data_IF_173247834082
#
_entry.id   IF_173247834082
#
_cell.length_a   1.000
_cell.length_b   1.000
_cell.length_c   1.000
_cell.angle_alpha   90.00
_cell.angle_beta   90.00
_cell.angle_gamma   90.00
#
_symmetry.space_group_name_H-M   'P 1'
#
loop_
_entity.id
_entity.type
_entity.pdbx_description
1 polymer ?
#
# COMPACT_ATOMS: atom_id res chain seq x y z
N UNK A 1 -28.23 -4.28 14.69
CA UNK A 1 -26.81 -3.73 13.91
C UNK A 1 -26.60 -2.58 12.51
N UNK A 2 -26.38 -1.48 12.71
CA UNK A 2 -26.74 -1.15 11.84
C UNK A 2 -26.05 -1.25 10.70
N UNK A 3 -26.19 -0.68 9.46
CA UNK A 3 -25.32 -0.70 8.12
C UNK A 3 -24.01 -0.47 8.31
N UNK A 4 -23.55 0.51 9.66
CA UNK A 4 -22.77 0.99 9.41
C UNK A 4 -21.72 -0.07 10.32
N UNK A 5 -22.10 -0.81 11.48
CA UNK A 5 -22.05 -1.50 12.38
C UNK A 5 -21.35 -3.16 11.22
N UNK A 6 -21.82 -3.21 10.22
CA UNK A 6 -21.91 -4.53 9.47
C UNK A 6 -20.56 -4.25 8.96
N UNK A 7 -20.82 -2.94 7.95
CA UNK A 7 -18.98 -2.11 7.22
C UNK A 7 -18.37 -2.42 8.05
N UNK A 8 -18.23 -1.97 9.73
CA UNK A 8 -16.70 -1.75 10.14
C UNK A 8 -16.62 -3.22 10.63
N UNK A 9 -17.54 -3.80 11.28
CA UNK A 9 -16.92 -5.72 10.76
C UNK A 9 -16.49 -5.90 9.98
N UNK A 10 -16.94 -5.74 8.82
CA UNK A 10 -16.16 -6.25 7.78
C UNK A 10 -14.93 -5.35 7.02
N UNK A 11 -14.38 -4.39 7.81
CA UNK A 11 -13.17 -4.10 7.64
C UNK A 11 -12.34 -4.69 8.56
N UNK A 12 -12.87 -4.59 9.69
CA UNK A 12 -11.98 -5.54 11.05
C UNK A 12 -11.49 -7.11 10.71
N UNK A 13 -12.18 -7.32 9.75
CA UNK A 13 -11.86 -8.83 9.02
C UNK A 13 -11.14 -9.14 7.71
N UNK A 14 -10.80 -7.72 7.61
CA UNK A 14 -9.85 -8.07 6.27
C UNK A 14 -8.67 -8.67 6.72
N UNK A 15 -8.35 -8.77 7.93
CA UNK A 15 -7.09 -9.31 8.19
C UNK A 15 -6.39 -10.75 7.26
N UNK A 16 -5.05 -10.71 6.92
CA UNK A 16 -4.69 -11.54 6.23
C UNK A 16 -3.02 -11.41 6.39
N UNK A 17 -2.78 -12.40 7.32
CA UNK A 17 -1.02 -12.61 7.95
C UNK A 17 -0.05 -12.69 6.56
N UNK A 18 -0.84 -13.66 5.29
CA UNK A 18 0.17 -13.36 4.13
C UNK A 18 -0.11 -12.40 3.21
N UNK A 19 -0.84 -11.15 3.03
CA UNK A 19 -0.72 -10.21 2.71
C UNK A 19 0.36 -8.89 3.35
N UNK A 20 -0.18 -9.35 4.39
CA UNK A 20 0.82 -8.61 5.32
C UNK A 20 2.34 -8.47 5.46
N UNK A 21 2.95 -9.79 5.63
CA UNK A 21 4.23 -10.24 5.13
C UNK A 21 5.00 -9.68 4.09
N UNK A 22 3.77 -10.28 3.04
CA UNK A 22 4.26 -9.80 1.79
C UNK A 22 4.69 -8.39 1.46
N UNK A 23 3.86 -7.42 2.32
CA UNK A 23 3.91 -5.68 1.96
C UNK A 23 4.95 -5.55 2.58
N UNK A 24 5.18 -6.02 4.24
CA UNK A 24 6.25 -5.71 5.06
C UNK A 24 7.77 -6.21 4.07
N UNK A 25 7.63 -7.18 3.79
CA UNK A 25 8.95 -7.94 3.03
C UNK A 25 9.21 -6.97 1.91
N UNK A 26 8.54 -6.46 1.54
CA UNK A 26 8.85 -5.59 -0.05
C UNK A 26 9.58 -4.17 0.84
N UNK A 27 8.72 -4.00 1.40
CA UNK A 27 9.12 -2.49 2.19
C UNK A 27 10.29 -2.27 2.86
N UNK A 28 10.61 -3.44 3.92
CA UNK A 28 11.95 -3.31 4.70
C UNK A 28 13.14 -3.82 3.32
N UNK A 29 13.11 -4.18 2.77
CA UNK A 29 13.99 -4.81 1.69
C UNK A 29 14.22 -3.36 0.55
N UNK A 30 13.25 -2.28 0.81
CA UNK A 30 13.81 -1.19 -0.51
C UNK A 30 14.54 -0.28 -0.17
N UNK A 31 15.81 0.14 -1.06
CA UNK A 31 16.31 1.26 -0.70
C UNK A 31 15.78 2.55 -0.60
N UNK A 32 14.80 2.23 -1.86
CA UNK A 32 13.67 3.89 -1.74
C UNK A 32 12.00 3.45 -1.89
N UNK A 33 10.92 3.90 -1.67
CA UNK A 33 9.86 3.49 -2.30
C UNK A 33 9.18 4.40 -2.68
N UNK A 34 8.76 4.61 -3.71
CA UNK A 34 7.75 5.32 -4.54
C UNK A 34 6.28 4.96 -4.82
N UNK A 35 5.54 5.76 -3.88
CA UNK A 35 3.97 5.84 -4.02
C UNK A 35 3.24 6.24 -4.95
N UNK A 36 2.22 5.39 -5.83
CA UNK A 36 1.77 5.95 -6.91
C UNK A 36 0.13 5.87 -6.41
N UNK A 37 -0.80 6.43 -6.30
CA UNK A 37 -2.25 6.28 -5.79
C UNK A 37 -2.67 7.96 -5.95
N UNK A 38 -4.01 7.43 -6.20
CA UNK A 38 -4.92 9.19 -6.96
C UNK A 38 -6.74 9.06 -5.50
N UNK A 39 -6.78 10.31 -5.56
CA UNK A 39 -8.14 10.46 -4.78
C UNK A 39 -8.35 10.68 -3.34
N UNK A 40 -9.27 10.25 -2.84
CA UNK A 40 -9.04 9.56 -1.30
C UNK A 40 -8.54 8.75 -1.13
N UNK A 41 -8.33 7.72 -1.66
CA UNK A 41 -7.37 6.65 -1.54
C UNK A 41 -6.18 7.06 -1.46
N UNK A 42 -5.39 8.24 -2.23
CA UNK A 42 -4.39 8.63 -2.26
C UNK A 42 -3.83 9.19 -1.55
N UNK A 43 -5.31 9.88 -0.46
CA UNK A 43 -4.89 10.88 1.01
C UNK A 43 -4.46 9.76 2.23
N UNK A 44 -4.93 8.56 1.74
CA UNK A 44 -4.50 7.87 2.95
C UNK A 44 -3.51 7.16 2.77
N UNK A 45 -3.08 6.68 1.62
CA UNK A 45 -1.79 6.35 1.35
C UNK A 45 -0.78 7.45 1.57
N UNK A 46 -1.04 9.17 1.57
CA UNK A 46 -0.07 9.77 2.06
C UNK A 46 0.00 9.92 3.31
N UNK A 47 -0.89 9.39 4.49
CA UNK A 47 -0.92 8.97 5.94
C UNK A 47 0.23 7.97 6.01
N UNK A 48 -0.28 6.99 5.26
CA UNK A 48 1.13 5.46 5.80
C UNK A 48 2.02 6.35 5.14
N UNK A 49 2.83 6.94 4.06
CA UNK A 49 4.01 7.05 3.57
C UNK A 49 4.45 7.96 4.68
N UNK A 50 3.91 9.13 5.09
CA UNK A 50 4.07 9.80 6.13
C UNK A 50 4.53 9.30 7.36
N UNK A 51 4.05 7.67 7.55
CA UNK A 51 4.69 6.97 9.24
C UNK A 51 5.77 6.24 8.44
N UNK A 52 5.84 5.62 7.37
CA UNK A 52 6.77 5.01 6.96
C UNK A 52 8.37 5.87 7.07
N UNK A 53 8.39 7.34 6.74
CA UNK A 53 9.32 8.55 6.60
C UNK A 53 9.45 8.48 7.86
N UNK A 54 8.36 8.54 8.72
CA UNK A 54 9.36 8.64 10.61
C UNK A 54 9.67 7.63 11.18
N UNK A 55 9.65 6.57 10.40
CA UNK A 55 10.61 5.25 10.50
C UNK A 55 11.43 4.99 9.87
N UNK A 56 11.70 5.88 9.62
CA UNK A 56 13.51 6.04 9.00
C UNK A 56 13.18 5.60 7.45
N UNK A 57 12.16 5.01 6.69
CA UNK A 57 11.85 4.88 5.26
C UNK A 57 11.57 5.40 4.45
N UNK A 58 12.79 5.86 3.13
CA UNK A 58 12.77 6.72 2.52
C UNK A 58 11.62 6.36 0.79
N UNK A 59 10.85 7.12 1.74
CA UNK A 59 9.74 7.61 0.50
C UNK A 59 9.30 9.15 0.16
N UNK A 60 8.36 8.44 -1.72
CA UNK A 60 8.94 9.68 -2.11
C UNK A 60 7.38 9.33 -3.12
N UNK A 61 6.40 11.00 -3.03
CA UNK A 61 4.92 10.27 -4.11
C UNK A 61 5.40 10.41 -5.28
N UNK A 62 4.83 9.86 -6.40
CA UNK A 62 4.56 10.04 -7.67
C UNK A 62 5.10 11.20 -8.51
N UNK A 63 4.53 12.25 -7.98
CA UNK A 63 4.35 13.71 -8.52
C UNK A 63 5.39 14.18 -8.29
N UNK A 64 6.28 13.91 -6.89
CA UNK A 64 6.83 14.94 -6.19
C UNK A 64 8.82 15.23 -7.48
N UNK A 65 8.48 16.62 -7.44
CA UNK A 65 9.56 16.84 -8.33
C UNK A 65 11.06 16.67 -8.06
N UNK A 66 11.09 16.41 -6.70
CA UNK A 66 12.71 15.88 -6.20
C UNK A 66 12.64 13.88 -5.90
N UNK A 67 12.40 13.34 -6.77
CA UNK A 67 12.44 11.71 -6.74
C UNK A 67 13.22 12.03 -7.19
N UNK A 68 14.41 11.13 -6.58
CA UNK A 68 15.94 10.60 -7.05
C UNK A 68 15.55 9.32 -8.25
N UNK A 69 16.75 9.52 -9.40
CA UNK A 69 16.74 8.45 -10.24
C UNK A 69 16.50 6.91 -9.64
N UNK A 70 15.41 6.36 -10.28
CA UNK A 70 14.70 4.61 -9.81
C UNK A 70 15.35 4.19 -10.27
N UNK A 71 16.38 2.85 -9.21
CA UNK A 71 16.94 2.15 -9.99
C UNK A 71 16.28 0.68 -9.83
N UNK A 72 17.24 -0.54 -10.06
CA UNK A 72 16.61 -2.25 -9.37
C UNK A 72 16.31 -2.04 -8.15
N UNK A 73 17.12 -1.33 -7.50
CA UNK A 73 17.01 -1.65 -5.79
C UNK A 73 15.74 -1.10 -5.23
N UNK A 74 15.14 -0.24 -6.01
CA UNK A 74 13.76 0.50 -5.74
C UNK A 74 12.09 -0.32 -5.76
N UNK A 75 11.52 0.06 -4.49
CA UNK A 75 10.12 -0.58 -5.01
C UNK A 75 9.23 0.59 -5.20
N UNK A 76 8.40 0.59 -6.07
CA UNK A 76 7.19 1.19 -6.65
C UNK A 76 6.04 0.56 -5.77
N UNK A 77 4.87 1.44 -5.02
CA UNK A 77 3.57 0.97 -4.77
C UNK A 77 2.43 1.17 -5.86
N UNK A 78 1.65 0.71 -5.84
CA UNK A 78 0.60 0.65 -6.34
C UNK A 78 -0.28 0.81 -5.35
N UNK A 79 -1.41 1.48 -4.48
CA UNK A 79 -2.46 1.50 -3.83
C UNK A 79 -3.87 2.05 -4.24
N UNK A 80 -4.61 0.59 -4.98
CA UNK A 80 -6.06 1.30 -5.80
C UNK A 80 -7.41 0.23 -5.71
N UNK A 81 -8.33 0.70 -5.07
CA UNK A 81 -9.22 0.05 -4.82
C UNK A 81 -9.66 -0.68 -6.01
N UNK A 82 -10.13 -0.29 -7.25
CA UNK A 82 -10.84 -0.51 -8.36
C UNK A 82 -9.44 -1.11 -9.29
N UNK A 83 -7.83 -0.96 -8.48
CA UNK A 83 -6.65 -1.99 -9.67
C UNK A 83 -6.72 -1.17 -11.20
N UNK A 84 -7.46 0.23 -11.59
CA UNK A 84 -7.59 0.32 -12.67
C UNK A 84 -6.91 2.11 -12.59
N UNK A 85 -6.02 2.52 -12.02
CA UNK A 85 -5.43 4.21 -11.86
C UNK A 85 -4.97 4.25 -13.00
N UNK A 86 -5.25 5.04 -14.00
CA UNK A 86 -4.75 5.40 -15.32
C UNK A 86 -3.17 6.17 -15.01
N UNK A 87 -2.44 7.12 -14.30
CA UNK A 87 -1.24 7.11 -13.91
C UNK A 87 -0.47 6.33 -13.75
N UNK A 88 -0.41 5.23 -13.36
CA UNK A 88 0.32 4.02 -12.93
C UNK A 88 1.11 3.26 -14.04
N UNK A 89 0.45 3.54 -15.36
CA UNK A 89 1.05 2.78 -16.67
C UNK A 89 2.80 3.64 -16.43
N UNK A 90 2.46 4.74 -16.35
CA UNK A 90 4.21 5.18 -16.72
C UNK A 90 5.34 4.70 -15.87
N UNK A 91 4.78 4.64 -14.71
CA UNK A 91 5.12 3.92 -13.49
C UNK A 91 5.84 2.47 -13.88
N UNK A 92 4.58 1.87 -14.36
CA UNK A 92 4.32 0.42 -14.63
C UNK A 92 5.71 -0.19 -15.17
N UNK A 93 6.21 1.20 -16.83
CA UNK A 93 7.19 1.12 -17.84
C UNK A 93 8.54 1.57 -17.35
N UNK A 94 8.71 2.95 -16.37
CA UNK A 94 9.73 2.86 -16.07
C UNK A 94 10.45 1.75 -14.51
N UNK A 95 9.53 1.09 -14.31
CA UNK A 95 10.03 -0.07 -13.26
C UNK A 95 10.39 -1.29 -13.86
N UNK A 96 9.99 -1.34 -15.47
CA UNK A 96 10.55 -2.27 -16.37
C UNK A 96 11.72 -2.02 -16.76
N UNK A 97 11.79 -0.76 -17.20
CA UNK A 97 12.47 -0.26 -18.13
C UNK A 97 14.03 -0.40 -16.99
N UNK A 98 13.77 -0.34 -15.96
CA UNK A 98 15.38 0.17 -14.52
C UNK A 98 15.00 -1.21 -13.65
N UNK A 99 14.34 -2.01 -13.91
CA UNK A 99 14.35 -3.23 -12.89
C UNK A 99 13.89 -3.37 -11.85
N UNK A 100 13.25 -1.92 -11.66
CA UNK A 100 12.84 -1.80 -9.79
C UNK A 100 11.18 -2.58 -9.90
N UNK A 101 11.17 -3.07 -8.20
CA UNK A 101 10.02 -3.97 -8.19
C UNK A 101 8.78 -3.56 -8.15
N UNK A 102 7.69 -4.07 -8.24
CA UNK A 102 6.55 -3.49 -8.65
C UNK A 102 5.30 -3.63 -7.24
N UNK A 103 4.54 -3.50 -6.67
CA UNK A 103 3.77 -3.93 -5.76
C UNK A 103 2.51 -3.49 -5.83
N UNK A 104 1.05 -4.04 -5.97
CA UNK A 104 -0.29 -3.61 -5.88
C UNK A 104 -0.59 -3.59 -4.63
N UNK A 105 -0.76 -2.96 -4.22
CA UNK A 105 -2.03 -2.75 -2.78
C UNK A 105 -3.35 -2.91 -3.12
N UNK A 106 -4.21 -3.64 -3.64
CA UNK A 106 -6.02 -3.77 -4.41
C UNK A 106 -6.93 -4.58 -3.25
N UNK A 107 -8.10 -4.32 -4.25
CA UNK A 107 -9.33 -5.24 -4.00
C UNK A 107 -10.22 -5.66 -5.05
N UNK A 108 -8.91 -5.58 -6.35
CA UNK A 108 -9.75 -5.94 -7.95
C UNK A 108 -8.32 -7.01 -7.97
N UNK A 109 -8.47 -8.10 -8.34
CA UNK A 109 -7.69 -8.90 -8.79
C UNK A 109 -7.75 -9.28 -10.28
N UNK A 110 -8.73 -8.46 -11.06
CA UNK A 110 -8.58 -8.68 -12.32
C UNK A 110 -8.25 -7.14 -13.14
N UNK A 111 -7.67 -6.03 -11.61
CA UNK A 111 -7.52 -4.90 -12.25
C UNK A 111 -6.46 -4.52 -12.84
N UNK A 112 -6.00 -3.89 -13.83
CA UNK A 112 -5.50 -3.25 -15.05
C UNK A 112 -3.99 -2.85 -14.23
N UNK A 113 -3.66 -2.79 -13.63
CA UNK A 113 -2.67 -2.33 -12.37
C UNK A 113 -2.19 -3.78 -11.72
N UNK A 114 -3.04 -4.88 -11.27
CA UNK A 114 -3.33 -6.35 -10.75
C UNK A 114 -2.15 -7.05 -11.70
N UNK A 115 -2.57 -7.22 -12.94
CA UNK A 115 -2.40 -7.94 -13.81
C UNK A 115 -0.34 -7.31 -14.49
N UNK A 116 -0.54 -5.80 -14.03
CA UNK A 116 1.18 -5.47 -14.69
C UNK A 116 2.07 -5.18 -14.05
N UNK A 117 1.89 -5.64 -12.28
CA UNK A 117 3.11 -5.32 -11.34
C UNK A 117 3.61 -6.73 -11.28
N UNK A 118 4.64 -6.64 -10.85
CA UNK A 118 5.16 -8.13 -10.34
C UNK A 118 4.59 -8.84 -8.74
N UNK A 119 4.13 -8.29 -7.87
CA UNK A 119 3.75 -8.89 -7.12
C UNK A 119 2.00 -7.90 -6.90
N UNK A 120 0.89 -8.74 -6.69
CA UNK A 120 -0.15 -8.09 -6.29
C UNK A 120 -0.63 -8.61 -4.67
N UNK A 121 -0.68 -7.89 -3.90
CA UNK A 121 -1.05 -7.91 -2.44
C UNK A 121 -2.93 -7.67 -2.89
N UNK A 122 -3.60 -8.72 -3.13
CA UNK A 122 -5.28 -8.58 -3.00
C UNK A 122 -5.98 -8.73 -1.77
N UNK A 123 -6.99 -7.74 -1.52
CA UNK A 123 -7.98 -7.91 -0.44
C UNK A 123 -9.21 -7.96 -0.72
N UNK A 124 -9.61 -9.37 -0.84
CA UNK A 124 -11.17 -9.52 -1.51
C UNK A 124 -12.30 -9.15 -0.50
N UNK A 125 -12.85 -8.13 -0.73
CA UNK A 125 -14.39 -8.04 -0.43
C UNK A 125 -15.50 -9.29 -0.26
N UNK A 126 -16.09 -9.30 0.94
CA UNK A 126 -17.14 -10.44 0.29
C UNK A 126 -18.29 -9.81 0.16
N UNK A 127 -18.82 -8.61 1.00
CA UNK A 127 -19.77 -7.65 0.71
C UNK A 127 -19.56 -6.26 1.15
N UNK A 128 -19.42 -5.53 -0.12
CA UNK A 128 -19.59 -4.10 0.24
C UNK A 128 -20.89 -3.29 0.81
N UNK A 129 -21.28 -2.74 1.76
CA UNK A 129 -22.21 -2.11 2.19
C UNK A 129 -22.28 -0.85 1.41
N UNK A 130 -23.17 -0.37 0.56
CA UNK A 130 -23.38 0.12 -0.19
C UNK A 130 -23.75 1.76 0.57
N UNK A 131 -23.82 1.87 1.82
CA UNK A 131 -24.09 3.05 2.61
C UNK A 131 -22.79 3.54 2.91
N UNK A 132 -21.68 3.15 3.17
CA UNK A 132 -20.10 3.84 3.61
C UNK A 132 -19.33 3.86 2.48
N UNK A 133 -19.87 5.53 2.02
CA UNK A 133 -19.05 5.92 0.71
C UNK A 133 -17.82 6.08 0.55
N UNK A 134 -17.17 5.43 2.14
CA UNK A 134 -15.85 5.56 2.20
C UNK A 134 -15.12 4.23 2.88
N UNK A 135 -15.91 3.15 2.28
CA UNK A 135 -15.57 2.21 2.96
C UNK A 135 -13.72 1.32 2.80
N UNK A 136 -13.25 1.78 1.41
CA UNK A 136 -12.24 1.25 0.84
C UNK A 136 -10.96 2.43 1.45
N UNK A 137 -11.42 3.62 1.94
CA UNK A 137 -10.43 4.33 2.63
C UNK A 137 -10.26 4.19 3.83
N UNK A 138 -11.68 3.46 4.61
CA UNK A 138 -10.50 3.34 6.13
C UNK A 138 -10.29 1.55 6.04
N UNK A 139 -10.51 0.88 5.08
CA UNK A 139 -9.60 -0.64 4.90
C UNK A 139 -8.26 -0.52 4.42
N UNK A 140 -8.34 0.97 3.90
CA UNK A 140 -6.82 0.64 3.69
C UNK A 140 -5.79 1.60 4.71
N UNK A 141 -6.72 2.45 5.58
CA UNK A 141 -6.30 3.12 6.57
C UNK A 141 -6.00 1.88 7.61
N UNK A 142 -7.02 0.76 7.80
CA UNK A 142 -7.10 0.15 8.89
C UNK A 142 -5.46 -1.26 8.49
N UNK A 143 -5.56 -1.54 7.38
CA UNK A 143 -4.45 -2.40 6.66
C UNK A 143 -3.32 -1.55 6.87
N UNK A 144 -2.92 -0.23 6.34
CA UNK A 144 -1.67 0.87 7.02
C UNK A 144 -1.40 0.60 8.48
N UNK A 145 -2.42 0.97 9.06
CA UNK A 145 -2.18 1.07 10.67
C UNK A 145 -1.63 -0.04 11.27
N UNK A 146 -2.32 -1.50 10.86
CA UNK A 146 -1.54 -2.73 11.03
C UNK A 146 -0.22 -3.20 10.44
N UNK A 147 0.29 -2.72 9.51
CA UNK A 147 1.34 -2.70 8.68
C UNK A 147 2.73 -1.87 9.55
N UNK A 148 1.92 -0.50 10.24
CA UNK A 148 2.75 0.39 10.93
C UNK A 148 3.62 -0.33 12.10
N UNK A 149 2.15 -0.51 13.49
CA UNK A 149 2.53 -1.56 14.18
C UNK A 149 3.51 -2.79 14.07
N UNK A 150 3.49 -3.51 12.56
CA UNK A 150 4.47 -4.50 12.64
C UNK A 150 6.11 -3.48 12.69
N UNK A 151 6.48 -2.32 11.89
CA UNK A 151 7.38 -2.04 11.96
C UNK A 151 7.91 -1.06 13.70
N UNK A 152 6.74 -0.79 13.90
CA UNK A 152 7.55 -0.03 15.47
C UNK A 152 7.55 -1.21 16.18
N UNK A 153 7.09 -2.54 16.54
CA UNK A 153 7.93 -3.51 17.16
C UNK A 153 9.10 -4.00 16.50
N UNK A 154 9.21 -3.97 15.07
CA UNK A 154 10.62 -4.33 15.23
C UNK A 154 12.35 -3.51 15.42
N UNK A 155 11.63 -1.65 15.83
CA UNK A 155 12.36 -1.26 16.20
C UNK A 155 12.72 -1.15 17.58
N UNK A 156 11.90 -1.12 18.44
CA UNK A 156 11.77 -1.72 19.78
C UNK A 156 12.74 -3.08 20.45
N UNK A 157 12.40 -4.31 19.24
CA UNK A 157 13.25 -5.17 19.29
C UNK A 157 14.66 -4.71 19.43
N UNK A 158 15.29 -3.87 18.63
CA UNK A 158 16.72 -3.44 18.13
C UNK A 158 17.45 -2.70 19.79
N UNK A 159 16.62 -1.98 19.92
CA UNK A 159 16.78 -1.10 21.11
C UNK A 159 17.34 -1.48 22.14
N UNK A 160 16.60 -2.49 22.79
CA UNK A 160 16.89 -3.45 23.67
C UNK A 160 17.82 -4.27 23.92
N UNK A 161 18.75 -4.51 23.01
CA UNK A 161 20.58 -4.77 23.06
C UNK A 161 21.54 -3.88 22.76
N UNK A 162 21.47 -3.09 23.14
CA UNK A 162 23.03 -2.27 23.70
C UNK A 162 22.33 -2.00 25.12
#
# INVERSE_FOLDING_TARGET
MSEFDKSWASISSIYDEQNEKEIYNHISNARKIIFVARGRVGLVTKMFMQRLIQLGHNCFWYDDLNIPMINGQDLIIFVSASGHTISSHVYVSIAKEVGARTLAITFNDTGRITLSVQTAVIYLDKEVPMLMKSYYELAFLYIFERLVSQFDSSEFEHTNFE
#
